data_IF_187752723341
#
_entry.id   IF_187752723341
#
_cell.length_a   1.000
_cell.length_b   1.000
_cell.length_c   1.000
_cell.angle_alpha   90.00
_cell.angle_beta   90.00
_cell.angle_gamma   90.00
#
_symmetry.space_group_name_H-M   'P 1'
#
loop_
_entity.id
_entity.type
_entity.pdbx_description
1 polymer ?
#
# COMPACT_ATOMS: atom_id res chain seq x y z
N UNK A 1 3.98 16.95 28.56
CA UNK A 1 3.99 16.35 27.35
C UNK A 1 2.82 15.12 27.48
N UNK A 2 1.34 16.08 26.87
CA UNK A 2 0.17 14.94 27.13
C UNK A 2 0.53 13.26 26.82
N UNK A 3 1.00 13.25 25.67
CA UNK A 3 1.43 11.60 25.25
C UNK A 3 2.14 10.68 25.72
N UNK A 4 3.10 11.78 27.28
CA UNK A 4 4.04 10.46 28.10
C UNK A 4 3.33 10.55 29.33
N UNK A 5 2.26 11.67 29.63
CA UNK A 5 1.62 11.58 30.83
C UNK A 5 0.61 10.41 30.89
N UNK A 6 -0.24 10.55 29.38
CA UNK A 6 -1.20 9.43 29.15
C UNK A 6 -0.68 8.19 29.42
N UNK A 7 0.89 7.61 28.55
CA UNK A 7 1.22 6.42 28.81
C UNK A 7 1.49 6.17 30.10
N UNK A 8 1.96 7.04 30.82
CA UNK A 8 2.41 6.55 32.36
C UNK A 8 1.22 6.17 33.26
N UNK A 9 0.52 6.93 32.51
CA UNK A 9 -1.29 6.26 33.68
C UNK A 9 -1.10 4.50 33.34
N UNK A 10 -0.99 4.44 32.10
CA UNK A 10 -1.42 2.85 31.75
C UNK A 10 0.23 2.32 31.66
N UNK A 11 0.45 2.41 32.69
CA UNK A 11 2.12 1.86 33.11
C UNK A 11 3.28 1.84 32.11
N UNK A 12 2.94 2.67 30.88
CA UNK A 12 4.19 2.84 30.17
C UNK A 12 5.03 3.71 29.74
N UNK A 13 6.30 3.31 29.45
CA UNK A 13 7.23 4.07 29.92
C UNK A 13 7.71 4.63 28.10
N UNK A 14 7.56 5.93 27.93
CA UNK A 14 8.20 6.33 26.61
C UNK A 14 9.45 6.11 27.02
N UNK A 15 10.21 5.34 25.75
CA UNK A 15 11.80 5.70 25.31
C UNK A 15 11.71 6.20 24.31
N UNK A 16 12.64 7.06 25.07
CA UNK A 16 13.27 8.67 24.42
C UNK A 16 14.28 8.54 23.53
N UNK A 17 15.17 7.49 23.29
CA UNK A 17 16.55 7.07 22.81
C UNK A 17 15.73 5.97 21.25
N UNK A 18 14.51 5.44 21.31
CA UNK A 18 13.88 4.58 20.49
C UNK A 18 12.73 6.02 19.78
N UNK A 19 12.50 6.91 19.97
CA UNK A 19 11.62 7.73 19.43
C UNK A 19 12.03 8.48 18.82
N UNK A 20 11.51 8.99 17.53
CA UNK A 20 12.24 9.66 16.42
C UNK A 20 10.70 10.95 16.01
N UNK A 21 10.92 11.96 15.47
CA UNK A 21 10.05 12.92 15.55
C UNK A 21 10.18 13.45 13.90
N UNK A 22 8.95 12.73 13.25
CA UNK A 22 8.85 13.55 11.60
C UNK A 22 7.70 14.76 11.57
N UNK A 23 7.73 15.51 10.86
CA UNK A 23 7.15 17.15 10.88
C UNK A 23 7.50 17.42 9.40
N UNK A 24 5.88 18.05 9.29
CA UNK A 24 5.90 18.31 7.54
C UNK A 24 6.32 19.24 7.67
N UNK A 25 6.77 20.56 8.56
CA UNK A 25 7.53 21.57 8.35
C UNK A 25 8.96 21.39 9.18
N UNK A 26 10.04 21.64 8.76
CA UNK A 26 11.10 21.97 9.25
C UNK A 26 11.03 22.65 10.68
N UNK A 27 11.47 21.77 11.47
CA UNK A 27 11.94 21.79 12.81
C UNK A 27 13.62 21.72 13.34
N UNK A 28 13.80 22.77 13.62
CA UNK A 28 15.33 22.83 13.75
C UNK A 28 15.86 21.62 14.85
N UNK A 29 14.90 21.71 16.34
CA UNK A 29 15.05 20.95 17.86
C UNK A 29 13.72 20.35 18.30
N UNK A 30 13.80 19.19 18.82
CA UNK A 30 13.04 18.88 19.47
C UNK A 30 13.38 17.93 21.35
N UNK A 31 12.83 18.52 22.13
CA UNK A 31 13.36 18.02 23.36
C UNK A 31 12.37 17.39 24.27
N UNK A 32 12.63 16.02 24.99
CA UNK A 32 11.66 15.65 25.10
C UNK A 32 12.42 15.69 26.51
N UNK A 33 11.54 15.97 28.15
CA UNK A 33 12.28 16.09 29.21
C UNK A 33 14.18 16.36 29.27
N UNK A 34 14.43 17.17 28.43
CA UNK A 34 15.48 17.95 27.82
C UNK A 34 16.58 17.16 27.75
N UNK A 35 16.22 15.60 27.19
CA UNK A 35 17.13 15.32 25.90
C UNK A 35 16.48 15.52 24.32
N UNK A 36 17.89 15.43 23.29
CA UNK A 36 17.30 16.23 22.13
C UNK A 36 16.67 14.49 21.53
N UNK A 37 15.59 14.61 20.68
CA UNK A 37 15.06 13.98 19.77
C UNK A 37 15.11 13.89 18.45
N UNK A 38 15.54 12.78 18.10
CA UNK A 38 16.34 12.67 16.21
C UNK A 38 14.95 13.31 15.77
N UNK A 39 15.32 14.04 14.32
CA UNK A 39 14.46 14.33 13.48
C UNK A 39 14.53 13.45 12.41
N UNK A 40 13.34 12.55 12.31
CA UNK A 40 13.76 11.92 11.06
C UNK A 40 12.67 12.62 9.36
N UNK A 41 13.41 12.36 8.24
CA UNK A 41 12.37 12.95 6.96
C UNK A 41 11.67 11.59 6.77
N UNK A 42 12.05 10.44 6.65
CA UNK A 42 11.08 9.47 6.83
C UNK A 42 11.06 8.57 7.93
N UNK A 43 9.80 7.50 8.07
CA UNK A 43 9.99 6.32 9.16
C UNK A 43 9.48 5.00 8.58
N UNK A 44 9.57 3.76 8.85
CA UNK A 44 9.21 2.78 8.46
C UNK A 44 8.29 2.10 9.83
N UNK A 45 7.11 2.32 9.15
CA UNK A 45 6.01 1.93 9.91
C UNK A 45 5.44 0.09 9.61
N UNK A 46 5.61 -0.51 10.71
CA UNK A 46 4.64 -1.82 10.53
C UNK A 46 5.81 -3.28 10.05
N UNK A 47 5.58 -4.20 10.49
CA UNK A 47 5.98 -5.54 10.18
C UNK A 47 6.13 -5.70 9.02
N UNK A 48 5.25 -5.11 8.13
CA UNK A 48 5.88 -5.16 6.16
C UNK A 48 6.82 -3.69 5.85
N UNK A 49 6.97 -2.93 6.40
CA UNK A 49 8.31 -1.85 6.42
C UNK A 49 7.71 -0.93 5.66
N UNK A 50 6.61 -0.22 5.60
CA UNK A 50 5.72 0.76 5.08
C UNK A 50 6.79 2.41 5.17
N UNK A 51 6.86 2.74 4.07
CA UNK A 51 7.82 3.95 4.52
C UNK A 51 6.50 4.94 4.37
N UNK A 52 6.63 5.93 5.65
CA UNK A 52 6.35 7.15 5.77
C UNK A 52 7.20 8.07 5.21
N UNK A 53 6.83 9.46 4.41
CA UNK A 53 7.62 10.55 4.39
C UNK A 53 7.04 11.46 4.80
N UNK A 54 7.91 12.37 5.25
CA UNK A 54 7.49 13.90 5.40
C UNK A 54 6.51 14.86 4.82
N UNK A 55 6.94 14.52 3.79
CA UNK A 55 5.75 15.26 2.24
C UNK A 55 4.65 14.55 2.30
N UNK A 56 4.61 13.54 2.60
CA UNK A 56 3.22 12.44 2.72
C UNK A 56 3.25 11.49 0.85
N UNK A 57 4.70 11.67 0.19
CA UNK A 57 4.69 11.16 -0.99
C UNK A 57 4.76 9.72 -0.83
N UNK A 58 3.64 9.28 -1.32
CA UNK A 58 3.36 7.83 -1.49
C UNK A 58 3.85 6.99 -2.32
N UNK A 59 4.04 7.57 -3.62
CA UNK A 59 5.09 7.39 -4.87
C UNK A 59 5.56 6.18 -4.92
N UNK A 60 6.67 5.93 -3.99
CA UNK A 60 7.97 4.97 -3.29
C UNK A 60 7.17 4.11 -2.79
N UNK A 61 5.91 4.10 -2.41
CA UNK A 61 5.82 2.90 -1.85
C UNK A 61 4.66 2.09 -2.93
N UNK A 62 3.66 2.80 -3.41
CA UNK A 62 3.24 2.88 -4.14
C UNK A 62 4.03 1.33 -5.48
N UNK A 63 5.31 2.10 -5.95
CA UNK A 63 5.62 1.40 -6.90
C UNK A 63 6.50 -0.15 -6.15
N UNK A 64 6.60 0.17 -4.83
CA UNK A 64 7.24 -1.26 -4.20
C UNK A 64 6.22 -2.65 -4.36
N UNK A 65 4.97 -1.99 -3.77
CA UNK A 65 3.65 -2.42 -4.02
C UNK A 65 3.33 -3.31 -5.02
N UNK A 66 3.13 -2.44 -6.38
CA UNK A 66 3.24 -2.91 -7.55
C UNK A 66 4.22 -4.15 -8.27
N UNK A 67 5.37 -3.62 -7.74
CA UNK A 67 6.38 -4.65 -7.52
C UNK A 67 6.23 -5.92 -7.44
N UNK A 68 5.88 -6.14 -5.84
CA UNK A 68 5.64 -6.71 -4.88
C UNK A 68 4.60 -7.83 -5.33
N UNK A 69 3.37 -7.43 -5.66
CA UNK A 69 2.11 -7.90 -6.80
C UNK A 69 2.45 -8.59 -7.93
N UNK A 70 3.89 -7.91 -8.78
CA UNK A 70 3.99 -8.58 -10.20
C UNK A 70 4.55 -9.77 -10.00
N UNK A 71 5.75 -9.65 -8.62
CA UNK A 71 6.17 -10.76 -7.93
C UNK A 71 5.39 -12.22 -7.99
N UNK A 72 4.32 -11.77 -6.90
CA UNK A 72 3.58 -12.73 -6.13
C UNK A 72 2.42 -12.80 -7.06
N UNK A 73 1.98 -12.03 -8.29
CA UNK A 73 1.04 -13.06 -9.75
C UNK A 73 2.06 -13.99 -10.23
N UNK A 74 3.19 -13.65 -10.50
CA UNK A 74 3.93 -14.57 -11.60
C UNK A 74 3.92 -15.60 -10.78
N UNK A 75 4.48 -15.62 -9.29
CA UNK A 75 4.51 -17.23 -8.43
C UNK A 75 3.41 -18.04 -8.43
N UNK A 76 2.08 -17.04 -8.45
CA UNK A 76 0.78 -17.73 -8.85
C UNK A 76 0.41 -18.22 -10.14
N UNK A 77 0.87 -17.91 -11.08
CA UNK A 77 1.06 -18.35 -12.27
C UNK A 77 1.08 -19.63 -12.54
N UNK A 78 1.86 -20.55 -12.00
CA UNK A 78 1.87 -21.62 -11.60
C UNK A 78 0.18 -22.84 -11.36
N UNK A 79 -0.12 -22.27 -10.60
CA UNK A 79 -1.39 -22.48 -9.85
C UNK A 79 -2.56 -22.16 -11.03
N UNK A 80 -2.42 -20.58 -11.72
CA UNK A 80 -3.76 -20.40 -12.71
C UNK A 80 -3.62 -20.78 -13.99
N UNK A 81 -2.78 -21.73 -14.51
CA UNK A 81 -2.09 -22.08 -15.42
C UNK A 81 -3.01 -23.46 -15.49
N UNK A 82 -3.15 -24.31 -14.13
CA UNK A 82 -3.88 -25.59 -14.16
C UNK A 82 -5.85 -25.54 -14.82
N UNK A 83 -5.34 -26.67 -15.32
CA UNK A 83 -6.67 -26.98 -16.39
C UNK A 83 -7.60 -27.29 -15.33
N UNK A 84 -7.67 -27.93 -14.42
CA UNK A 84 -8.82 -27.85 -13.37
C UNK A 84 -9.66 -27.22 -13.01
N UNK A 85 -8.67 -26.18 -12.41
CA UNK A 85 -9.14 -24.60 -11.89
C UNK A 85 -9.71 -23.80 -12.85
N UNK A 86 -11.19 -23.90 -12.43
CA UNK A 86 -12.43 -23.15 -13.95
C UNK A 86 -11.48 -21.67 -13.68
N UNK A 87 -12.15 -21.18 -14.56
CA UNK A 87 -12.06 -19.31 -14.85
C UNK A 87 -12.55 -18.37 -14.26
N UNK A 88 -13.82 -18.95 -13.57
CA UNK A 88 -14.62 -17.90 -12.27
C UNK A 88 -14.15 -18.10 -11.61
N UNK A 89 -13.38 -19.59 -10.78
CA UNK A 89 -12.57 -19.52 -9.54
C UNK A 89 -11.40 -19.08 -9.52
N UNK A 90 -10.54 -18.59 -10.49
CA UNK A 90 -9.38 -18.15 -10.54
C UNK A 90 -9.60 -16.13 -10.69
N UNK A 91 -10.84 -15.83 -11.40
CA UNK A 91 -11.13 -14.62 -11.14
C UNK A 91 -11.75 -14.18 -9.73
N UNK A 92 -12.61 -15.59 -9.57
CA UNK A 92 -12.44 -15.11 -7.87
C UNK A 92 -11.28 -15.06 -6.70
N UNK A 93 -10.48 -15.76 -6.85
CA UNK A 93 -9.24 -15.79 -6.02
C UNK A 93 -8.63 -14.68 -6.62
N UNK A 94 -8.06 -14.41 -7.21
CA UNK A 94 -7.14 -12.84 -7.54
C UNK A 94 -8.53 -11.71 -7.09
N UNK A 95 -9.63 -11.65 -7.37
CA UNK A 95 -10.65 -10.44 -6.85
C UNK A 95 -10.31 -10.23 -5.24
N UNK A 96 -10.71 -11.61 -4.55
CA UNK A 96 -10.79 -11.94 -3.47
C UNK A 96 -9.54 -11.75 -2.44
N UNK A 97 -8.19 -12.51 -2.78
CA UNK A 97 -7.45 -12.24 -2.71
C UNK A 97 -6.26 -11.88 -2.75
N UNK A 98 -5.87 -11.79 -3.73
CA UNK A 98 -4.92 -11.02 -4.54
C UNK A 98 -4.82 -9.70 -4.21
N UNK A 99 -6.04 -9.31 -5.05
CA UNK A 99 -6.12 -7.48 -4.83
C UNK A 99 -5.72 -6.78 -3.53
N UNK A 100 -6.57 -7.47 -2.64
CA UNK A 100 -6.43 -6.82 -1.28
C UNK A 100 -5.45 -6.58 -0.44
N UNK A 101 -4.70 -8.15 -0.85
CA UNK A 101 -3.27 -8.48 -0.08
C UNK A 101 -1.97 -7.20 -0.58
N UNK A 102 -2.35 -6.96 -2.07
CA UNK A 102 -1.58 -6.15 -2.77
C UNK A 102 -1.82 -4.99 -2.14
N UNK A 103 -3.12 -4.59 -1.99
CA UNK A 103 -3.22 -3.27 -1.67
C UNK A 103 -3.90 -2.80 -0.47
N UNK A 104 -3.10 -3.51 0.54
CA UNK A 104 -3.60 -3.90 2.05
C UNK A 104 -2.76 -2.53 2.35
N UNK A 105 -3.16 -1.33 2.85
CA UNK A 105 -2.58 -0.20 3.87
C UNK A 105 -2.48 0.74 2.95
N UNK A 106 -3.01 0.73 1.60
CA UNK A 106 -2.96 1.86 0.58
C UNK A 106 -4.40 2.83 0.97
N UNK A 107 -5.58 2.54 1.86
CA UNK A 107 -6.67 3.17 2.09
C UNK A 107 -6.22 4.82 2.90
N UNK A 108 -4.93 5.00 3.69
CA UNK A 108 -4.42 6.11 4.01
C UNK A 108 -3.91 6.83 2.78
N UNK A 109 -3.14 6.37 2.00
CA UNK A 109 -2.33 6.89 1.08
C UNK A 109 -3.33 7.97 -0.07
N UNK A 110 -2.83 9.04 0.19
CA UNK A 110 -2.78 10.17 -1.05
C UNK A 110 -2.51 9.90 -2.33
N UNK A 111 -3.13 9.44 -3.14
CA UNK A 111 -3.00 8.68 -4.37
C UNK A 111 -3.12 9.81 -5.59
N UNK A 112 -2.16 10.13 -5.95
CA UNK A 112 -2.10 10.99 -7.37
C UNK A 112 -2.61 10.54 -8.66
N UNK A 113 -3.10 11.76 -9.81
CA UNK A 113 -3.75 10.91 -10.70
C UNK A 113 -2.57 9.88 -11.55
N UNK A 114 -1.39 10.42 -11.44
CA UNK A 114 -0.37 9.21 -12.08
C UNK A 114 -0.16 8.20 -11.70
N UNK A 115 -0.02 7.71 -10.02
CA UNK A 115 -0.37 6.80 -9.28
C UNK A 115 -1.66 5.95 -9.49
N UNK A 116 -2.95 6.29 -10.15
CA UNK A 116 -4.13 5.84 -10.63
C UNK A 116 -4.04 5.05 -11.40
N UNK A 117 -3.15 5.89 -12.76
CA UNK A 117 -3.06 5.03 -14.01
C UNK A 117 -1.64 4.16 -13.99
N UNK A 118 -0.92 4.05 -12.81
CA UNK A 118 0.16 2.77 -13.02
C UNK A 118 -0.88 1.83 -12.14
N UNK A 119 -1.76 1.85 -11.00
CA UNK A 119 -2.94 0.57 -10.48
C UNK A 119 -3.33 0.52 -11.83
N UNK A 120 -3.99 0.90 -12.40
CA UNK A 120 -4.91 0.63 -13.70
C UNK A 120 -4.11 -0.41 -14.49
N UNK A 121 -2.53 0.05 -14.62
CA UNK A 121 -1.88 -0.89 -15.94
C UNK A 121 -1.38 -1.91 -15.15
N UNK A 122 -1.57 -1.56 -13.99
CA UNK A 122 -1.06 -3.29 -13.16
C UNK A 122 -2.22 -4.26 -13.29
N UNK A 123 -3.05 -3.76 -12.62
CA UNK A 123 -4.59 -4.51 -12.82
C UNK A 123 -4.70 -5.19 -14.52
N UNK A 124 -4.76 -4.07 -15.62
CA UNK A 124 -5.04 -4.61 -15.84
C UNK A 124 -3.96 -5.82 -17.08
N UNK A 125 -2.70 -5.85 -16.20
CA UNK A 125 -1.41 -6.41 -17.22
C UNK A 125 -1.82 -8.00 -16.08
N UNK A 126 -2.44 -8.09 -15.04
CA UNK A 126 -2.86 -9.00 -14.24
C UNK A 126 -4.02 -9.80 -14.90
N UNK A 127 -5.06 -9.29 -15.45
CA UNK A 127 -6.06 -9.88 -16.15
C UNK A 127 -5.74 -10.38 -17.46
N UNK A 128 -4.64 -9.54 -18.27
CA UNK A 128 -3.70 -10.00 -19.57
C UNK A 128 -3.43 -11.66 -19.04
N UNK A 129 -2.75 -11.88 -17.83
CA UNK A 129 -1.97 -12.77 -17.71
C UNK A 129 -2.96 -13.81 -17.29
N UNK A 130 -3.94 -13.55 -16.69
CA UNK A 130 -4.99 -14.16 -15.99
C UNK A 130 -5.65 -15.14 -17.18
N UNK A 131 -6.38 -14.86 -18.38
CA UNK A 131 -6.72 -14.82 -19.42
C UNK A 131 -6.57 -14.95 -20.65
N UNK A 132 -4.80 -15.16 -20.71
CA UNK A 132 -4.14 -15.44 -21.44
C UNK A 132 -4.42 -14.68 -23.23
N UNK A 133 -5.08 -13.68 -22.84
CA UNK A 133 -5.33 -12.88 -23.53
C UNK A 133 -4.02 -12.14 -24.51
N UNK A 134 -4.28 -11.97 -25.56
CA UNK A 134 -3.39 -11.24 -26.48
C UNK A 134 -3.85 -9.70 -25.93
N UNK A 135 -3.10 -8.24 -26.67
CA UNK A 135 -2.73 -7.57 -26.01
C UNK A 135 -4.28 -6.58 -26.78
N UNK A 136 -4.82 -6.63 -27.85
CA UNK A 136 -5.98 -5.95 -28.34
C UNK A 136 -7.39 -5.68 -28.11
N UNK A 137 -7.74 -7.05 -27.39
CA UNK A 137 -9.05 -6.86 -27.05
C UNK A 137 -9.83 -6.87 -26.05
N UNK A 138 -8.76 -6.58 -24.86
CA UNK A 138 -9.56 -6.28 -23.45
C UNK A 138 -10.29 -4.41 -23.51
N UNK A 139 -11.57 -3.93 -24.39
CA UNK A 139 -12.37 -2.77 -24.17
C UNK A 139 -11.86 -2.26 -22.59
N UNK A 140 -12.32 -1.07 -22.56
CA UNK A 140 -12.72 -0.26 -21.75
C UNK A 140 -13.41 -0.68 -20.60
N UNK A 141 -14.46 -1.50 -20.39
CA UNK A 141 -15.42 -1.81 -19.79
C UNK A 141 -14.98 -2.71 -18.77
N UNK A 142 -13.74 -3.46 -18.52
CA UNK A 142 -13.60 -4.16 -17.59
C UNK A 142 -13.05 -3.14 -16.38
N UNK A 143 -12.10 -2.16 -16.91
CA UNK A 143 -11.15 -1.44 -15.91
C UNK A 143 -12.30 -0.65 -15.77
N UNK A 144 -13.58 0.14 -16.52
CA UNK A 144 -14.14 0.63 -15.63
C UNK A 144 -15.40 0.41 -14.23
N UNK A 145 -15.22 -0.93 -14.34
CA UNK A 145 -15.94 -1.51 -13.52
C UNK A 145 -15.04 -2.41 -12.32
N UNK A 146 -14.05 -1.81 -12.25
CA UNK A 146 -13.13 -1.45 -10.98
C UNK A 146 -13.13 -0.35 -10.38
N UNK A 147 -13.18 0.74 -11.36
CA UNK A 147 -13.10 2.40 -10.82
C UNK A 147 -14.32 2.46 -9.73
N UNK A 148 -15.29 2.00 -10.08
CA UNK A 148 -16.68 1.44 -9.30
C UNK A 148 -16.31 1.05 -7.85
N UNK A 149 -15.42 -0.14 -7.98
CA UNK A 149 -15.36 -0.75 -6.63
C UNK A 149 -14.38 -0.21 -5.72
N UNK A 150 -13.47 -0.34 -6.45
CA UNK A 150 -11.87 0.91 -5.27
C UNK A 150 -11.65 2.01 -5.09
N UNK A 151 -12.21 2.96 -6.07
CA UNK A 151 -12.10 4.45 -5.38
C UNK A 151 -13.60 4.92 -4.41
N UNK A 152 -14.80 4.02 -4.67
CA UNK A 152 -15.44 4.16 -3.96
C UNK A 152 -15.69 4.05 -2.24
N UNK A 153 -14.75 2.38 -1.93
CA UNK A 153 -14.52 2.38 -1.34
C UNK A 153 -13.05 3.27 -0.52
N UNK A 154 -11.99 3.54 -1.21
CA UNK A 154 -11.00 4.28 -0.56
C UNK A 154 -11.59 5.88 -0.31
N UNK A 155 -13.18 6.07 -0.45
CA UNK A 155 -13.70 7.73 -0.49
C UNK A 155 -14.81 7.73 0.75
N UNK A 156 -14.92 6.32 1.68
CA UNK A 156 -15.51 5.85 2.49
C UNK A 156 -15.18 6.54 4.10
#
# INVERSE_FOLDING_TARGET
MKVKEESEKVGLKLNVQKTNIMASCPITSWQIDGETVETVTNFILGGRGSKITADGDCSHEMKRYLLLGRKAMTNLGSILKHRDITLPTKVCLVKALFFPAVMYGCESWTIKKAECRRIDAFELWCWRRLLRAPALNFGRSLVLRSEELWVKDARR
#
